data_IF_235455966599
#
_entry.id   IF_235455966599
#
_cell.length_a   1.000
_cell.length_b   1.000
_cell.length_c   1.000
_cell.angle_alpha   90.00
_cell.angle_beta   90.00
_cell.angle_gamma   90.00
#
_symmetry.space_group_name_H-M   'P 1'
#
loop_
_entity.id
_entity.type
_entity.pdbx_description
1 polymer ?
#
# COMPACT_ATOMS: atom_id res chain seq x y z
N UNK A 1 -19.08 -7.95 -20.51
CA UNK A 1 -20.76 -8.75 -21.40
C UNK A 1 -20.27 -9.81 -22.21
N UNK A 2 -18.87 -9.86 -22.43
CA UNK A 2 -18.34 -10.72 -23.23
C UNK A 2 -18.24 -12.41 -22.80
N UNK A 3 -18.21 -12.56 -21.22
CA UNK A 3 -18.41 -14.16 -20.87
C UNK A 3 -19.52 -14.55 -20.69
N UNK A 4 -20.59 -14.28 -21.38
CA UNK A 4 -22.08 -14.93 -21.66
C UNK A 4 -22.22 -15.24 -23.61
N UNK A 5 -21.27 -14.63 -24.01
CA UNK A 5 -21.26 -15.19 -25.56
C UNK A 5 -20.90 -16.35 -25.84
N UNK A 6 -21.30 -17.28 -26.95
CA UNK A 6 -20.91 -18.54 -26.83
C UNK A 6 -19.18 -18.17 -27.74
N UNK A 7 -18.17 -18.88 -27.57
CA UNK A 7 -16.67 -19.19 -28.27
C UNK A 7 -17.00 -18.33 -29.98
N UNK A 8 -18.30 -19.16 -30.64
CA UNK A 8 -18.11 -18.26 -32.01
C UNK A 8 -18.89 -16.97 -32.53
N UNK A 9 -19.36 -16.63 -31.50
CA UNK A 9 -19.85 -15.23 -31.73
C UNK A 9 -18.62 -14.63 -30.71
N UNK A 10 -18.04 -14.57 -29.93
CA UNK A 10 -16.60 -14.47 -29.54
C UNK A 10 -15.58 -14.14 -30.55
N UNK A 11 -15.20 -15.39 -30.80
CA UNK A 11 -14.05 -14.70 -32.39
C UNK A 11 -14.56 -14.25 -33.54
N UNK A 12 -16.19 -13.77 -33.03
CA UNK A 12 -16.58 -13.55 -34.67
C UNK A 12 -16.71 -12.00 -34.34
N UNK A 13 -16.55 -11.68 -32.72
CA UNK A 13 -16.60 -9.98 -32.24
C UNK A 13 -15.66 -9.42 -32.74
N UNK A 14 -14.42 -10.07 -32.32
CA UNK A 14 -12.76 -9.76 -32.09
C UNK A 14 -11.96 -10.24 -33.44
N UNK A 15 -12.59 -10.45 -34.32
CA UNK A 15 -12.44 -10.91 -35.62
C UNK A 15 -11.07 -11.91 -35.63
N UNK A 16 -10.78 -12.89 -34.65
CA UNK A 16 -9.84 -13.78 -34.49
C UNK A 16 -10.44 -15.02 -34.85
N UNK A 17 -9.50 -15.80 -35.31
CA UNK A 17 -9.83 -17.14 -36.14
C UNK A 17 -8.80 -18.26 -34.73
N UNK A 18 -9.98 -19.18 -34.78
CA UNK A 18 -9.59 -20.16 -33.50
C UNK A 18 -8.15 -20.88 -33.60
N UNK A 19 -7.85 -21.22 -34.62
CA UNK A 19 -6.79 -21.97 -35.27
C UNK A 19 -5.52 -21.27 -35.47
N UNK A 20 -5.99 -20.24 -36.21
CA UNK A 20 -4.91 -19.18 -37.05
C UNK A 20 -4.62 -18.10 -35.86
N UNK A 21 -5.22 -17.68 -34.85
CA UNK A 21 -5.22 -16.38 -34.00
C UNK A 21 -5.41 -15.20 -34.67
N UNK A 22 -4.41 -13.95 -35.15
CA UNK A 22 -4.65 -12.81 -35.25
C UNK A 22 -3.52 -12.55 -36.37
N UNK A 23 -3.28 -12.16 -37.50
CA UNK A 23 -2.08 -11.64 -38.31
C UNK A 23 -1.55 -10.90 -37.97
N UNK A 24 -0.09 -10.33 -38.24
CA UNK A 24 0.47 -9.81 -37.96
C UNK A 24 0.17 -8.25 -38.65
N UNK A 25 -0.77 -8.31 -39.95
CA UNK A 25 -1.18 -7.13 -40.35
C UNK A 25 -2.36 -6.41 -39.42
N UNK A 26 -2.85 -7.37 -38.93
CA UNK A 26 -4.47 -6.72 -38.00
C UNK A 26 -3.76 -6.44 -36.22
N UNK A 27 -2.65 -6.95 -35.80
CA UNK A 27 -2.09 -6.95 -34.75
C UNK A 27 -1.54 -5.34 -34.68
N UNK A 28 -0.63 -4.86 -36.26
CA UNK A 28 -0.46 -3.69 -36.10
C UNK A 28 -1.44 -2.25 -36.32
N UNK A 29 -2.38 -2.86 -36.90
CA UNK A 29 -3.29 -2.01 -36.66
C UNK A 29 -4.35 -1.39 -35.36
N UNK A 30 -4.60 -3.00 -34.59
CA UNK A 30 -5.23 -2.61 -33.56
C UNK A 30 -4.21 -2.15 -32.42
N UNK A 31 -2.88 -2.45 -32.66
CA UNK A 31 -2.07 -1.69 -31.80
C UNK A 31 -1.96 0.24 -31.90
N UNK A 32 -1.88 0.25 -33.06
CA UNK A 32 -2.17 2.00 -33.60
C UNK A 32 -3.39 2.46 -33.12
N UNK A 33 -4.71 1.08 -33.09
CA UNK A 33 -5.99 2.30 -32.80
C UNK A 33 -6.11 2.13 -31.49
N UNK A 34 -5.69 1.53 -30.47
CA UNK A 34 -5.98 0.87 -29.25
C UNK A 34 -4.79 1.31 -28.47
N UNK A 35 -3.70 1.39 -28.94
CA UNK A 35 -2.41 1.87 -27.86
C UNK A 35 -1.65 0.72 -27.41
N UNK A 36 -0.82 0.18 -26.73
CA UNK A 36 -0.09 -0.88 -26.29
C UNK A 36 -0.82 -0.32 -24.95
N UNK A 37 -0.78 -2.19 -24.40
CA UNK A 37 -1.53 -2.87 -22.91
C UNK A 37 -0.93 -2.54 -21.87
N UNK A 38 -0.12 -0.83 -21.75
CA UNK A 38 -0.01 -0.43 -20.70
C UNK A 38 -0.66 0.40 -19.84
N UNK A 39 -1.09 0.29 -18.51
CA UNK A 39 -1.89 1.01 -17.95
C UNK A 39 -0.74 2.72 -17.71
N UNK A 40 -1.81 3.36 -18.68
CA UNK A 40 -1.67 5.03 -18.74
C UNK A 40 -1.13 5.79 -17.84
N UNK A 41 0.45 6.05 -17.50
CA UNK A 41 0.49 6.73 -16.21
C UNK A 41 0.45 8.25 -16.68
N UNK A 42 0.27 9.00 -15.29
CA UNK A 42 0.37 10.39 -15.10
C UNK A 42 1.53 10.77 -15.86
N UNK A 43 1.29 12.04 -16.57
CA UNK A 43 2.79 12.57 -16.83
C UNK A 43 3.63 12.93 -15.78
N UNK A 44 4.70 12.52 -16.09
CA UNK A 44 5.84 12.57 -14.92
C UNK A 44 6.39 14.73 -14.41
N UNK A 45 6.05 14.88 -13.76
CA UNK A 45 6.30 16.27 -13.12
C UNK A 45 7.42 16.29 -13.03
N UNK A 46 8.27 17.44 -13.55
CA UNK A 46 9.47 17.68 -13.00
C UNK A 46 9.97 17.84 -11.64
N UNK A 47 11.07 17.23 -11.27
CA UNK A 47 11.81 17.37 -10.06
C UNK A 47 11.42 18.78 -9.14
N UNK A 48 11.95 19.71 -9.82
CA UNK A 48 12.36 21.24 -9.57
C UNK A 48 10.74 21.76 -8.98
N UNK A 49 9.13 21.17 -10.47
CA UNK A 49 8.34 21.89 -9.94
C UNK A 49 7.86 21.00 -8.62
N UNK A 50 8.26 20.09 -8.57
CA UNK A 50 7.81 19.05 -7.17
C UNK A 50 7.99 20.01 -5.93
N UNK A 51 9.53 20.43 -5.97
CA UNK A 51 10.36 21.16 -4.89
C UNK A 51 9.59 22.55 -4.88
N UNK A 52 9.13 23.24 -6.12
CA UNK A 52 8.49 24.14 -5.90
C UNK A 52 6.69 24.37 -5.19
N UNK A 53 6.40 23.44 -6.19
CA UNK A 53 5.46 22.72 -5.32
C UNK A 53 5.33 22.46 -3.22
N UNK A 54 6.08 21.89 -3.25
CA UNK A 54 6.42 22.08 -1.08
C UNK A 54 6.97 23.22 -0.92
N UNK A 55 7.35 23.52 -1.31
CA UNK A 55 8.04 25.09 -0.72
C UNK A 55 6.92 26.48 -1.01
N UNK A 56 6.31 25.96 -1.90
CA UNK A 56 4.85 27.53 -1.72
C UNK A 56 3.95 27.14 -1.71
N UNK A 57 3.33 25.46 -1.29
CA UNK A 57 2.25 24.96 -1.35
C UNK A 57 1.20 25.02 -0.19
N UNK A 58 0.33 25.05 -0.29
CA UNK A 58 -0.81 24.93 1.00
C UNK A 58 0.06 26.04 2.45
N UNK A 59 0.06 24.89 3.33
CA UNK A 59 1.07 25.73 4.62
C UNK A 59 2.24 26.17 4.85
N UNK A 60 2.74 25.95 3.70
CA UNK A 60 4.41 26.55 3.66
C UNK A 60 4.17 28.27 3.20
N UNK A 61 3.16 28.32 2.99
CA UNK A 61 2.64 29.91 2.50
C UNK A 61 2.63 30.58 3.82
N UNK A 62 2.16 30.13 4.56
CA UNK A 62 1.70 30.70 5.64
C UNK A 62 3.19 31.13 6.73
N UNK A 63 4.07 30.34 6.61
CA UNK A 63 5.26 30.31 7.48
C UNK A 63 6.30 31.24 6.22
N UNK A 64 6.14 31.37 5.26
CA UNK A 64 6.79 32.40 4.43
C UNK A 64 6.48 33.98 4.81
N UNK A 65 5.18 33.79 4.92
CA UNK A 65 4.52 35.73 5.62
C UNK A 65 4.98 35.56 7.22
N UNK A 66 4.97 34.84 7.93
CA UNK A 66 5.90 34.25 9.02
C UNK A 66 7.00 35.29 8.89
N UNK A 67 8.19 34.49 8.22
CA UNK A 67 9.56 35.27 7.83
C UNK A 67 9.58 36.74 7.49
N UNK A 68 8.36 36.72 6.64
CA UNK A 68 8.34 37.94 5.85
C UNK A 68 8.31 39.09 7.51
N UNK A 69 7.22 38.65 8.05
CA UNK A 69 6.53 39.65 9.55
C UNK A 69 8.08 39.93 9.80
N UNK A 70 8.59 38.50 10.22
CA UNK A 70 9.77 39.08 11.39
C UNK A 70 11.13 39.99 10.85
N UNK A 71 11.15 39.95 9.48
CA UNK A 71 12.15 40.67 8.63
C UNK A 71 11.75 42.18 9.21
N UNK A 72 10.42 42.34 8.83
CA UNK A 72 9.78 43.84 9.03
C UNK A 72 10.12 44.32 10.07
N UNK A 73 9.73 43.27 11.20
CA UNK A 73 10.33 43.77 12.66
C UNK A 73 11.29 43.97 12.98
N UNK A 74 12.32 43.36 12.60
CA UNK A 74 13.56 43.84 12.64
C UNK A 74 14.05 44.80 11.92
N UNK A 75 13.50 45.17 10.69
CA UNK A 75 13.77 46.27 10.26
C UNK A 75 13.21 47.68 11.35
N UNK A 76 12.09 47.63 11.52
CA UNK A 76 11.64 48.45 12.76
C UNK A 76 12.28 48.78 14.11
N UNK A 77 12.61 47.72 14.91
CA UNK A 77 13.04 47.44 15.96
C UNK A 77 14.85 48.49 16.12
N UNK A 78 15.40 47.79 14.88
CA UNK A 78 16.92 48.49 14.62
C UNK A 78 16.43 50.03 14.08
N UNK A 79 15.58 50.54 13.36
CA UNK A 79 15.00 52.08 13.39
C UNK A 79 14.96 52.44 14.85
N UNK A 80 13.88 52.20 15.68
CA UNK A 80 13.66 52.51 17.00
C UNK A 80 15.33 51.83 18.04
N UNK A 81 16.20 51.58 17.86
CA UNK A 81 17.44 51.65 18.52
C UNK A 81 16.98 50.51 19.55
N UNK A 82 15.96 49.22 19.63
CA UNK A 82 15.72 48.82 20.43
C UNK A 82 16.69 47.49 20.34
N UNK A 83 17.99 47.18 20.14
CA UNK A 83 19.00 46.09 19.95
C UNK A 83 18.34 44.76 20.54
N UNK A 84 17.92 44.38 21.33
CA UNK A 84 17.11 43.31 22.20
C UNK A 84 16.14 42.83 21.03
N UNK A 85 15.28 43.71 21.06
CA UNK A 85 14.27 43.08 20.11
C UNK A 85 14.78 42.88 18.45
N UNK A 86 15.82 43.38 18.36
CA UNK A 86 16.26 43.13 16.85
C UNK A 86 16.76 42.07 16.76
N UNK A 87 17.68 41.86 17.30
CA UNK A 87 18.74 40.24 17.87
C UNK A 87 17.64 39.35 17.69
N UNK A 88 16.29 39.32 18.72
CA UNK A 88 15.52 38.48 18.76
C UNK A 88 14.46 38.14 17.13
N UNK A 89 14.39 39.23 17.01
CA UNK A 89 13.48 39.21 15.81
C UNK A 89 14.49 38.75 14.50
N UNK A 90 15.56 38.57 14.02
CA UNK A 90 16.63 38.69 13.58
C UNK A 90 16.40 36.54 13.53
N UNK A 91 16.95 36.05 14.76
CA UNK A 91 16.98 34.93 15.28
C UNK A 91 15.75 34.12 14.73
N UNK A 92 14.75 34.68 15.56
CA UNK A 92 13.39 33.86 15.07
C UNK A 92 13.28 33.67 13.71
N UNK A 93 12.81 34.90 12.49
CA UNK A 93 13.02 34.78 11.32
C UNK A 93 14.06 33.95 10.55
N UNK A 94 15.43 33.55 10.98
CA UNK A 94 16.15 33.04 10.56
C UNK A 94 16.18 31.34 10.68
N UNK A 95 15.60 31.29 12.35
CA UNK A 95 15.05 29.75 12.60
C UNK A 95 13.75 29.24 12.17
N UNK A 96 13.07 29.85 11.78
CA UNK A 96 11.74 29.30 10.92
C UNK A 96 12.03 29.59 9.41
N UNK A 97 12.97 29.76 9.06
CA UNK A 97 13.78 29.41 7.36
C UNK A 97 14.29 28.13 7.76
N UNK A 98 15.23 27.66 8.41
CA UNK A 98 15.76 26.70 8.97
C UNK A 98 14.75 25.28 8.79
N UNK A 99 13.41 25.68 9.86
CA UNK A 99 12.56 24.69 9.99
C UNK A 99 11.52 24.41 9.25
N UNK A 100 11.71 25.61 8.09
CA UNK A 100 10.49 25.20 7.09
C UNK A 100 11.32 24.15 5.75
N UNK A 101 12.63 24.91 5.91
CA UNK A 101 13.30 24.22 4.62
C UNK A 101 13.88 22.47 5.15
N UNK A 102 13.91 21.95 6.47
CA UNK A 102 13.85 21.04 7.23
C UNK A 102 12.23 19.81 6.76
N UNK A 103 11.49 20.52 7.03
CA UNK A 103 10.26 20.35 6.45
C UNK A 103 9.57 19.88 5.44
N UNK A 104 10.24 20.79 4.63
CA UNK A 104 10.37 20.33 3.14
C UNK A 104 10.90 19.21 2.38
N UNK A 105 12.16 19.16 3.29
CA UNK A 105 13.23 18.37 2.44
C UNK A 105 12.57 16.72 2.71
N UNK A 106 12.00 17.08 4.07
CA UNK A 106 11.47 15.94 4.68
C UNK A 106 10.25 15.35 3.54
N UNK A 107 9.73 16.37 3.79
CA UNK A 107 8.31 16.06 2.75
C UNK A 107 8.62 15.18 1.22
N UNK A 108 9.27 16.16 0.62
CA UNK A 108 9.93 15.83 -0.46
C UNK A 108 10.35 14.64 -0.82
N UNK A 109 11.61 13.94 0.64
CA UNK A 109 12.13 12.80 0.86
C UNK A 109 10.99 12.01 0.34
N UNK A 110 9.76 12.35 1.45
CA UNK A 110 8.78 10.96 1.64
C UNK A 110 8.09 11.01 0.24
N UNK A 111 7.55 11.92 -0.20
CA UNK A 111 6.67 11.72 -1.35
C UNK A 111 7.98 10.45 -2.40
N UNK A 112 9.13 11.59 -2.95
CA UNK A 112 9.97 10.24 -3.77
C UNK A 112 9.99 9.04 -3.52
N UNK A 113 10.48 8.41 -2.21
CA UNK A 113 10.27 7.15 -1.79
C UNK A 113 8.67 6.62 -2.54
N UNK A 114 7.48 7.34 -1.91
CA UNK A 114 6.08 6.44 -2.45
C UNK A 114 6.44 6.62 -3.94
N UNK A 115 6.69 7.41 -4.47
CA UNK A 115 6.59 7.40 -5.98
C UNK A 115 8.23 6.07 -6.81
N UNK A 116 8.55 5.84 -5.94
CA UNK A 116 9.39 4.65 -6.36
C UNK A 116 8.33 2.84 -6.30
N UNK A 117 7.74 3.44 -5.53
CA UNK A 117 7.25 2.02 -5.01
C UNK A 117 5.67 1.97 -6.66
N UNK A 118 5.36 3.21 -7.20
CA UNK A 118 4.43 3.25 -8.03
C UNK A 118 5.19 2.41 -9.81
N UNK A 119 6.36 3.31 -9.53
CA UNK A 119 7.20 2.42 -10.66
C UNK A 119 7.54 0.82 -10.78
N UNK A 120 7.86 0.51 -9.29
CA UNK A 120 8.50 -0.71 -9.69
C UNK A 120 6.59 -1.81 -9.61
N UNK A 121 5.69 -1.46 -9.09
CA UNK A 121 4.49 -2.00 -9.91
C UNK A 121 4.18 -2.30 -10.99
N UNK A 122 4.72 -0.69 -11.67
CA UNK A 122 4.85 -0.91 -13.16
C UNK A 122 6.11 -1.72 -14.07
N UNK A 123 7.31 -1.64 -13.43
CA UNK A 123 7.99 -2.56 -14.03
C UNK A 123 7.69 -4.19 -13.73
N UNK A 124 6.82 -4.71 -12.81
CA UNK A 124 6.26 -5.83 -12.50
C UNK A 124 4.97 -6.26 -13.55
N UNK A 125 5.12 -5.76 -14.34
CA UNK A 125 3.88 -5.48 -15.46
C UNK A 125 4.05 -6.53 -16.70
N UNK A 126 5.66 -6.10 -17.21
CA UNK A 126 6.44 -6.65 -18.16
C UNK A 126 6.98 -8.12 -18.04
N UNK A 127 5.47 -8.68 -17.92
CA UNK A 127 5.58 -10.18 -18.43
C UNK A 127 5.63 -11.07 -20.09
N UNK A 128 6.89 -11.90 -20.27
CA UNK A 128 6.47 -12.75 -21.43
C UNK A 128 5.41 -13.40 -21.17
N UNK A 129 4.76 -13.57 -22.16
CA UNK A 129 3.56 -14.59 -22.27
C UNK A 129 3.59 -15.06 -23.63
N UNK A 130 3.01 -16.52 -23.71
CA UNK A 130 2.86 -17.30 -25.11
C UNK A 130 1.54 -17.06 -26.09
N UNK A 131 0.88 -16.37 -27.39
CA UNK A 131 0.17 -16.17 -28.10
C UNK A 131 0.16 -17.15 -29.06
N UNK A 132 -0.96 -17.28 -29.93
CA UNK A 132 -1.18 -17.54 -31.19
C UNK A 132 -1.17 -16.84 -32.44
N UNK A 133 -0.32 -16.79 -33.02
CA UNK A 133 -0.18 -15.37 -34.16
C UNK A 133 -0.08 -15.90 -35.72
N UNK A 134 -0.68 -15.72 -36.51
CA UNK A 134 -0.88 -16.55 -37.77
C UNK A 134 -0.60 -18.00 -37.92
N UNK A 135 -1.29 -18.93 -36.50
CA UNK A 135 -1.22 -20.10 -36.53
C UNK A 135 0.27 -20.56 -35.90
N UNK A 136 1.11 -19.90 -35.64
CA UNK A 136 2.27 -20.37 -34.98
C UNK A 136 2.42 -19.65 -33.54
N UNK A 137 2.80 -20.76 -32.45
CA UNK A 137 3.41 -20.01 -30.87
C UNK A 137 4.56 -18.99 -31.22
N UNK A 138 4.29 -18.10 -30.34
CA UNK A 138 5.23 -16.93 -30.73
C UNK A 138 5.31 -16.56 -28.97
N UNK A 139 6.23 -15.87 -28.40
CA UNK A 139 6.40 -15.24 -27.49
C UNK A 139 6.67 -14.04 -27.51
N UNK A 140 6.25 -13.13 -26.94
CA UNK A 140 5.69 -11.98 -26.38
C UNK A 140 5.73 -10.86 -25.49
N UNK A 141 6.06 -9.90 -25.45
CA UNK A 141 5.40 -9.07 -24.30
C UNK A 141 4.19 -8.71 -23.73
N UNK A 142 4.12 -8.61 -22.83
CA UNK A 142 2.40 -8.34 -22.29
C UNK A 142 1.80 -7.14 -22.97
N UNK A 143 2.83 -5.64 -23.22
CA UNK A 143 2.77 -4.81 -23.87
C UNK A 143 2.19 -4.64 -25.08
N UNK A 144 2.22 -5.74 -25.79
CA UNK A 144 1.97 -5.76 -27.59
C UNK A 144 0.74 -6.73 -27.42
N UNK A 145 0.09 -7.15 -26.29
CA UNK A 145 -1.20 -7.65 -26.21
C UNK A 145 -1.91 -7.12 -26.76
N UNK A 146 -2.91 -7.84 -27.78
CA UNK A 146 -3.84 -6.70 -28.49
C UNK A 146 -5.43 -7.28 -28.23
N UNK A 147 -6.53 -6.80 -27.83
CA UNK A 147 -7.62 -7.58 -27.80
C UNK A 147 -8.31 -8.49 -28.78
N UNK A 148 -7.94 -9.90 -28.98
CA UNK A 148 -8.75 -10.35 -29.93
C UNK A 148 -7.28 -11.36 -29.89
N UNK A 149 -6.36 -11.51 -29.51
CA UNK A 149 -5.19 -12.49 -29.32
C UNK A 149 -5.71 -13.81 -28.72
N UNK A 150 -5.15 -15.19 -28.76
CA UNK A 150 -5.62 -16.01 -28.11
C UNK A 150 -4.15 -16.17 -27.29
N UNK A 151 -4.26 -16.28 -26.34
CA UNK A 151 -3.11 -16.53 -25.44
C UNK A 151 -3.47 -18.08 -25.02
N UNK A 152 -2.03 -18.94 -24.57
CA UNK A 152 -2.12 -20.86 -24.30
C UNK A 152 -1.18 -20.58 -23.04
N UNK A 153 -2.07 -20.98 -22.30
CA UNK A 153 -1.83 -21.25 -20.77
C UNK A 153 -1.28 -22.33 -20.59
N UNK A 154 -0.24 -22.83 -20.11
CA UNK A 154 0.60 -23.94 -19.11
C UNK A 154 -0.28 -23.88 -17.81
N UNK A 155 -0.24 -25.31 -17.16
CA UNK A 155 -0.13 -25.28 -15.68
C UNK A 155 1.63 -24.80 -15.21
N UNK A 156 1.34 -23.71 -14.76
CA UNK A 156 3.01 -23.04 -14.47
C UNK A 156 2.70 -21.52 -15.15
N UNK A 157 2.37 -21.28 -16.32
CA UNK A 157 2.86 -20.05 -17.39
C UNK A 157 1.56 -19.26 -16.53
N UNK A 158 1.79 -17.52 -16.13
CA UNK A 158 1.33 -16.87 -15.74
C UNK A 158 -0.09 -16.28 -16.94
N UNK A 159 -0.87 -16.94 -16.44
CA UNK A 159 -2.41 -15.93 -16.69
C UNK A 159 -1.77 -14.85 -16.21
N UNK A 160 -2.76 -13.38 -16.60
CA UNK A 160 -2.85 -12.43 -15.37
C UNK A 160 -3.74 -13.18 -14.48
N UNK A 161 -3.85 -13.66 -13.64
CA UNK A 161 -4.11 -14.33 -12.87
C UNK A 161 -4.08 -13.15 -11.60
N UNK A 162 -5.28 -12.42 -12.16
CA UNK A 162 -5.04 -10.81 -11.42
C UNK A 162 -5.50 -10.47 -9.54
N UNK A 163 -6.11 -11.96 -9.32
CA UNK A 163 -6.40 -12.27 -8.28
C UNK A 163 -4.87 -12.81 -7.58
N UNK A 164 -3.86 -13.63 -8.13
CA UNK A 164 -2.77 -13.46 -7.52
C UNK A 164 -1.75 -11.95 -7.63
N UNK A 165 -1.92 -11.05 -8.62
CA UNK A 165 -1.16 -10.16 -8.81
C UNK A 165 -1.77 -9.16 -7.35
N UNK A 166 -3.07 -9.23 -7.83
CA UNK A 166 -4.27 -8.54 -6.71
C UNK A 166 -3.32 -8.72 -4.86
N UNK A 167 -3.24 -10.51 -5.04
CA UNK A 167 -2.76 -11.13 -3.43
C UNK A 167 -1.57 -10.02 -2.89
N UNK A 168 -0.56 -10.62 -4.40
CA UNK A 168 0.43 -10.20 -3.88
C UNK A 168 0.42 -8.83 -3.82
N UNK A 169 0.23 -7.79 -4.68
CA UNK A 169 0.21 -6.53 -4.24
C UNK A 169 -0.35 -5.58 -2.86
N UNK A 170 -1.59 -6.36 -3.04
CA UNK A 170 -2.11 -6.38 -1.42
C UNK A 170 -1.01 -6.51 -0.13
N UNK A 171 -0.81 -7.85 -0.70
CA UNK A 171 0.40 -8.03 0.87
C UNK A 171 1.45 -7.26 0.43
N UNK A 172 2.01 -6.88 -0.28
CA UNK A 172 3.37 -5.98 -0.52
C UNK A 172 2.94 -4.90 0.53
N UNK A 173 1.73 -4.12 -0.49
CA UNK A 173 1.20 -2.92 0.42
C UNK A 173 1.11 -2.99 1.82
N UNK A 174 0.59 -3.96 2.26
CA UNK A 174 0.33 -4.45 3.14
C UNK A 174 1.51 -4.20 4.55
N UNK A 175 2.76 -4.96 3.56
CA UNK A 175 4.30 -5.32 4.53
C UNK A 175 4.72 -3.98 4.98
N UNK A 176 4.23 -2.73 4.03
CA UNK A 176 4.42 -1.86 4.20
C UNK A 176 4.03 -0.76 5.14
N UNK A 177 3.09 -1.26 5.78
CA UNK A 177 1.47 -0.39 6.67
C UNK A 177 0.98 0.03 6.18
N UNK A 178 0.76 -0.30 4.65
CA UNK A 178 -0.48 0.50 4.10
C UNK A 178 -1.83 0.06 4.04
N UNK A 179 -2.61 0.90 4.38
CA UNK A 179 -3.86 -0.03 4.46
C UNK A 179 -4.82 -0.09 2.84
N UNK A 180 -4.64 -0.54 2.10
CA UNK A 180 -5.02 -0.74 0.71
C UNK A 180 -6.83 -1.04 0.74
N UNK A 181 -6.96 -0.32 -0.33
CA UNK A 181 -8.20 -0.04 -0.64
C UNK A 181 -8.55 -0.77 -1.92
N UNK A 182 -9.87 -1.39 -2.44
CA UNK A 182 -10.53 -1.72 -3.96
C UNK A 182 -11.15 -0.93 -4.21
N UNK A 183 -10.73 -0.56 -5.61
CA UNK A 183 -11.80 -0.05 -6.54
C UNK A 183 -12.28 -1.04 -7.60
N UNK A 184 -13.70 -0.89 -7.74
CA UNK A 184 -14.52 -1.31 -8.49
C UNK A 184 -15.26 -0.63 -9.26
N UNK A 185 -15.96 -0.63 -10.03
CA UNK A 185 -17.17 0.04 -10.91
C UNK A 185 -18.10 -1.01 -12.03
N UNK A 186 -19.25 -0.97 -11.60
CA UNK A 186 -20.08 -1.81 -12.55
C UNK A 186 -20.89 -0.53 -13.11
N UNK A 187 -21.36 -0.82 -14.35
CA UNK A 187 -22.19 -0.26 -15.15
C UNK A 187 -23.95 -0.29 -14.99
N UNK A 188 -24.29 0.87 -14.19
CA UNK A 188 -26.01 0.55 -14.28
C UNK A 188 -26.89 0.88 -15.79
N UNK A 189 -27.74 0.23 -15.96
CA UNK A 189 -28.65 -0.18 -17.47
C UNK A 189 -29.13 1.73 -16.75
N UNK A 190 -29.55 2.39 -17.74
CA UNK A 190 -30.27 3.55 -17.72
C UNK A 190 -32.15 3.65 -17.41
N UNK A 191 -32.59 2.40 -18.08
CA UNK A 191 -34.14 2.03 -18.22
C UNK A 191 -34.01 1.70 -16.58
N UNK A 192 -33.09 0.84 -15.83
CA UNK A 192 -33.60 0.91 -14.67
C UNK A 192 -32.97 1.55 -12.94
N UNK A 193 -32.18 2.26 -13.57
CA UNK A 193 -31.29 3.46 -13.06
C UNK A 193 -31.64 4.85 -13.63
N UNK A 194 -32.56 5.68 -13.50
CA UNK A 194 -32.63 6.66 -14.39
C UNK A 194 -32.25 8.10 -13.55
N UNK A 195 -31.59 9.03 -14.40
CA UNK A 195 -31.05 10.45 -13.52
C UNK A 195 -32.03 10.46 -12.84
N UNK A 196 -31.46 10.68 -11.53
CA UNK A 196 -32.38 11.65 -10.27
C UNK A 196 -32.55 10.48 -9.52
N UNK A 197 -32.27 8.82 -9.58
CA UNK A 197 -32.50 7.73 -8.94
C UNK A 197 -32.03 7.53 -7.74
N UNK A 198 -32.62 7.83 -6.17
CA UNK A 198 -32.28 7.67 -4.96
C UNK A 198 -31.33 6.10 -4.53
N UNK A 199 -30.37 6.23 -4.60
CA UNK A 199 -29.42 5.32 -4.29
C UNK A 199 -29.23 4.99 -2.40
N UNK A 200 -29.51 3.96 -2.12
CA UNK A 200 -29.69 3.57 -0.56
C UNK A 200 -28.48 2.42 -0.24
N UNK A 201 -28.03 2.95 0.43
CA UNK A 201 -26.43 2.74 1.18
C UNK A 201 -26.65 1.21 2.07
N UNK A 202 -27.61 1.67 2.84
CA UNK A 202 -28.11 0.90 4.18
C UNK A 202 -28.58 -0.27 3.94
N UNK A 203 -29.91 -0.50 2.60
CA UNK A 203 -30.38 -1.63 2.47
C UNK A 203 -30.29 -1.07 0.74
N UNK A 204 -29.06 -2.09 0.34
CA UNK A 204 -28.51 -1.81 -1.36
C UNK A 204 -30.32 -1.89 -1.98
N UNK A 205 -30.20 -0.95 -2.57
CA UNK A 205 -31.18 -0.88 -3.98
C UNK A 205 -30.72 -1.09 -5.08
N UNK A 206 -28.96 -1.52 -5.71
CA UNK A 206 -28.49 -1.62 -6.55
C UNK A 206 -27.61 -2.76 -6.21
N UNK A 207 -26.54 -3.46 -7.92
CA UNK A 207 -26.30 -4.00 -7.54
C UNK A 207 -24.59 -4.35 -6.92
N UNK A 208 -24.54 -4.88 -5.88
CA UNK A 208 -23.10 -4.88 -5.10
C UNK A 208 -22.39 -5.97 -5.74
N UNK A 209 -22.52 -7.25 -6.49
CA UNK A 209 -22.08 -8.20 -6.98
C UNK A 209 -21.65 -7.78 -8.37
N UNK A 210 -20.63 -9.17 -8.96
CA UNK A 210 -19.70 -9.34 -10.14
C UNK A 210 -19.59 -7.48 -10.78
N UNK A 211 -18.32 -6.87 -9.84
CA UNK A 211 -18.30 -5.59 -10.28
C UNK A 211 -16.77 -5.71 -10.93
N UNK A 212 -16.22 -5.09 -11.56
CA UNK A 212 -15.51 -4.77 -12.46
C UNK A 212 -14.33 -4.11 -11.73
N UNK A 213 -13.19 -4.78 -11.20
CA UNK A 213 -11.88 -4.30 -10.45
C UNK A 213 -11.40 -3.68 -11.35
N UNK A 214 -10.93 -1.96 -10.81
CA UNK A 214 -10.36 -1.72 -11.67
C UNK A 214 -8.69 -1.03 -11.27
N UNK A 215 -8.47 -1.38 -9.33
CA UNK A 215 -7.06 -1.18 -9.23
C UNK A 215 -7.36 -1.14 -7.68
N UNK A 216 -5.55 -1.21 -6.83
CA UNK A 216 -5.98 -0.97 -5.65
C UNK A 216 -5.41 0.83 -5.28
N UNK A 217 -5.41 1.24 -4.02
CA UNK A 217 -4.78 2.43 -3.69
C UNK A 217 -4.72 1.89 -2.15
N UNK A 218 -3.13 2.66 -1.76
CA UNK A 218 -2.89 2.49 -0.17
C UNK A 218 -2.98 3.69 0.11
N UNK A 219 -3.67 3.93 1.26
CA UNK A 219 -3.04 5.06 2.54
C UNK A 219 -2.26 4.78 3.44
N UNK A 220 -1.18 5.76 3.58
CA UNK A 220 -0.32 5.39 4.98
C UNK A 220 -0.98 5.92 5.94
N UNK A 221 -0.84 5.15 7.30
CA UNK A 221 -1.74 5.64 8.38
C UNK A 221 0.00 6.29 9.51
N UNK A 222 0.27 6.80 9.58
CA UNK A 222 1.34 6.84 9.83
C UNK A 222 1.76 7.26 11.40
N UNK A 223 2.30 6.13 12.33
CA UNK A 223 2.51 6.37 13.46
C UNK A 223 3.33 7.69 13.96
N UNK A 224 2.41 7.82 15.05
CA UNK A 224 2.85 9.26 15.90
C UNK A 224 3.99 8.96 16.22
N UNK A 225 4.39 10.26 15.84
CA UNK A 225 6.29 10.45 15.27
C UNK A 225 7.11 9.73 17.04
N UNK A 226 6.43 9.94 18.28
CA UNK A 226 7.22 9.65 19.48
C UNK A 226 7.04 8.31 19.57
N UNK A 227 6.08 7.61 18.96
CA UNK A 227 5.83 6.03 19.31
C UNK A 227 7.32 5.45 19.54
N UNK A 228 7.94 4.93 18.82
CA UNK A 228 9.29 4.29 18.39
C UNK A 228 10.02 4.45 19.63
N UNK A 229 10.07 5.76 19.72
CA UNK A 229 11.18 6.29 21.13
C UNK A 229 10.74 6.04 22.32
N UNK A 230 9.08 6.13 22.67
CA UNK A 230 8.12 5.43 23.71
C UNK A 230 8.42 4.13 24.10
N UNK A 231 8.27 3.24 22.93
CA UNK A 231 8.47 1.65 22.94
C UNK A 231 9.83 1.58 23.20
N UNK A 232 11.16 2.14 22.69
CA UNK A 232 12.39 1.73 23.03
C UNK A 232 12.48 1.94 24.68
N UNK A 233 12.00 2.87 25.36
CA UNK A 233 11.97 3.72 26.86
C UNK A 233 11.05 2.36 27.67
N UNK A 234 10.39 1.98 27.08
CA UNK A 234 9.43 0.75 27.53
C UNK A 234 10.33 0.02 28.19
N UNK A 235 10.81 -0.65 26.94
CA UNK A 235 11.91 -1.91 27.15
C UNK A 235 13.33 -1.36 28.06
N UNK A 236 13.84 -0.57 27.75
CA UNK A 236 14.85 -0.08 28.93
C UNK A 236 14.48 -0.13 30.35
N UNK A 237 13.30 0.34 30.17
CA UNK A 237 12.78 -0.27 31.89
C UNK A 237 12.23 -1.40 31.71
N UNK A 238 12.50 -2.35 30.98
CA UNK A 238 11.80 -4.10 31.32
C UNK A 238 10.59 -3.91 30.81
N UNK A 239 9.50 -2.99 30.11
CA UNK A 239 8.29 -3.53 30.27
C UNK A 239 7.92 -3.91 28.76
N UNK A 240 7.32 -5.02 28.72
CA UNK A 240 7.06 -5.99 27.56
C UNK A 240 5.74 -5.40 27.22
N UNK A 241 6.23 -4.75 25.68
CA UNK A 241 4.88 -4.04 25.18
C UNK A 241 4.37 -5.00 23.90
N UNK A 242 2.78 -4.96 24.07
CA UNK A 242 2.13 -5.68 23.04
C UNK A 242 1.25 -5.07 22.22
N UNK A 243 0.67 -5.62 21.06
CA UNK A 243 0.23 -4.87 20.01
C UNK A 243 -1.04 -5.39 20.05
N UNK A 244 -2.15 -4.77 19.82
CA UNK A 244 -3.52 -5.09 19.72
C UNK A 244 -3.81 -4.02 18.13
N UNK A 245 -4.58 -4.78 16.78
CA UNK A 245 -4.95 -4.21 16.38
C UNK A 245 -6.34 -4.44 15.96
N UNK A 246 -7.01 -3.95 15.09
CA UNK A 246 -8.56 -4.59 14.03
C UNK A 246 -7.60 -4.56 12.58
N UNK A 247 -6.84 -4.32 12.15
CA UNK A 247 -5.64 -4.37 10.85
C UNK A 247 -5.72 -5.81 10.46
N UNK A 248 -5.42 -5.95 9.08
CA UNK A 248 -5.34 -7.46 8.87
C UNK A 248 -3.36 -7.82 9.46
N UNK A 249 -3.10 -9.44 9.60
CA UNK A 249 -1.68 -9.40 10.17
C UNK A 249 -0.66 -8.84 9.38
N UNK A 250 -0.92 -8.64 7.80
CA UNK A 250 0.24 -7.84 7.25
C UNK A 250 0.40 -6.70 7.44
N UNK A 251 -0.43 -5.40 7.37
CA UNK A 251 -0.47 -4.52 8.02
C UNK A 251 -0.37 -4.46 9.03
N UNK A 252 -0.59 -4.94 10.02
CA UNK A 252 -0.13 -5.20 11.34
C UNK A 252 1.65 -4.97 11.55
N UNK A 253 2.02 -6.53 11.25
CA UNK A 253 3.38 -6.59 11.12
C UNK A 253 4.33 -5.64 10.51
N UNK A 254 4.03 -4.77 9.23
CA UNK A 254 4.60 -3.65 8.67
C UNK A 254 4.63 -2.64 9.79
N UNK A 255 3.45 -2.25 10.03
CA UNK A 255 3.01 -1.14 11.04
C UNK A 255 3.91 -1.29 12.73
N UNK A 256 4.25 -2.64 13.72
CA UNK A 256 4.73 -2.71 14.36
C UNK A 256 6.26 -2.96 14.44
N UNK A 257 6.76 -3.17 12.95
CA UNK A 257 8.08 -2.84 12.33
C UNK A 257 8.36 -1.26 12.37
N UNK A 258 7.26 0.10 11.70
CA UNK A 258 7.59 0.99 11.67
C UNK A 258 7.37 2.17 12.74
N UNK A 259 7.12 1.31 14.34
CA UNK A 259 7.03 1.45 15.71
C UNK A 259 7.84 0.94 16.68
N UNK A 260 8.83 -0.06 16.27
CA UNK A 260 9.62 -0.75 16.96
C UNK A 260 9.08 -1.78 17.87
N UNK A 261 7.80 -2.11 17.51
CA UNK A 261 7.23 -3.12 18.66
C UNK A 261 7.71 -4.27 18.48
N UNK A 262 7.94 -4.61 16.74
CA UNK A 262 8.85 -5.61 16.42
C UNK A 262 10.19 -5.26 16.07
N UNK A 263 11.36 -5.70 17.04
CA UNK A 263 12.63 -4.61 16.55
C UNK A 263 13.16 -5.15 15.18
N UNK A 264 13.76 -4.16 15.01
CA UNK A 264 15.25 -4.30 14.04
C UNK A 264 16.11 -5.75 14.14
N UNK A 265 16.02 -6.58 13.38
CA UNK A 265 16.54 -7.82 12.92
C UNK A 265 16.11 -8.71 13.68
N UNK A 266 14.89 -8.55 14.61
CA UNK A 266 13.96 -9.46 14.84
C UNK A 266 12.62 -10.24 13.91
N UNK A 267 13.18 -11.66 13.24
CA UNK A 267 11.79 -12.55 12.91
C UNK A 267 10.90 -13.29 13.33
N UNK A 268 10.07 -13.14 12.49
CA UNK A 268 8.60 -14.20 12.62
C UNK A 268 8.86 -15.33 12.01
N UNK A 269 8.29 -16.11 12.22
CA UNK A 269 8.11 -17.65 11.83
C UNK A 269 8.33 -17.51 10.15
N UNK A 270 7.15 -16.88 9.65
CA UNK A 270 6.98 -15.91 8.20
C UNK A 270 8.11 -15.75 7.45
N UNK A 271 8.71 -14.67 8.13
CA UNK A 271 10.67 -14.26 8.02
C UNK A 271 11.36 -14.97 7.51
N UNK A 272 11.56 -16.30 8.44
CA UNK A 272 12.18 -17.26 8.59
C UNK A 272 12.21 -18.22 7.24
N UNK A 273 10.82 -18.25 7.54
CA UNK A 273 10.42 -19.39 5.76
C UNK A 273 10.74 -18.69 5.08
N UNK A 274 10.28 -17.01 4.42
CA UNK A 274 10.67 -15.97 3.27
C UNK A 274 12.12 -16.36 2.87
N UNK A 275 12.75 -15.95 3.98
CA UNK A 275 14.03 -16.34 3.76
C UNK A 275 15.13 -17.04 3.65
N UNK A 276 14.57 -18.38 4.21
CA UNK A 276 14.84 -19.83 3.86
C UNK A 276 14.57 -20.55 2.85
N UNK A 277 13.45 -19.82 1.99
CA UNK A 277 12.24 -20.49 1.06
C UNK A 277 12.01 -21.70 0.93
N UNK A 278 11.50 -21.87 2.50
CA UNK A 278 10.70 -23.03 2.88
C UNK A 278 9.07 -22.75 3.46
N UNK A 279 8.32 -23.73 4.06
CA UNK A 279 7.15 -23.39 4.39
C UNK A 279 7.14 -23.28 5.70
N UNK A 280 6.58 -22.29 6.30
CA UNK A 280 6.34 -21.35 7.81
C UNK A 280 6.05 -22.81 8.83
N UNK A 281 5.80 -23.99 8.37
CA UNK A 281 5.46 -24.97 8.79
C UNK A 281 6.80 -26.28 9.66
N UNK A 282 7.94 -25.44 8.69
CA UNK A 282 9.19 -26.44 8.32
C UNK A 282 10.52 -25.44 9.39
N UNK A 283 9.77 -24.56 9.93
CA UNK A 283 10.88 -23.55 10.59
C UNK A 283 10.39 -23.89 12.47
N UNK A 284 11.80 -23.87 12.81
CA UNK A 284 11.40 -24.00 14.46
C UNK A 284 10.90 -22.94 15.17
N UNK A 285 9.41 -23.22 15.69
CA UNK A 285 9.43 -22.11 16.18
C UNK A 285 10.19 -21.61 17.85
N UNK A 286 11.59 -21.48 18.21
CA UNK A 286 12.59 -21.08 18.90
C UNK A 286 13.18 -20.34 17.91
N UNK A 287 13.27 -20.36 16.68
CA UNK A 287 14.23 -19.19 16.62
C UNK A 287 13.36 -17.80 16.00
N UNK A 288 12.49 -17.89 16.19
CA UNK A 288 11.47 -16.54 15.66
C UNK A 288 11.03 -15.50 17.40
N UNK A 289 11.72 -15.02 17.20
CA UNK A 289 11.29 -13.90 18.53
C UNK A 289 10.20 -13.15 18.69
N UNK A 290 9.56 -13.11 17.07
CA UNK A 290 8.63 -12.28 16.96
C UNK A 290 7.40 -13.07 16.19
N UNK A 291 6.34 -12.81 16.89
CA UNK A 291 5.15 -13.37 16.24
C UNK A 291 3.51 -12.41 15.65
N UNK A 292 3.21 -12.68 15.11
CA UNK A 292 1.94 -11.82 14.70
C UNK A 292 0.60 -13.17 14.05
N UNK A 293 -0.65 -12.39 15.17
CA UNK A 293 -1.76 -13.91 15.08
C UNK A 293 -2.94 -13.10 14.87
N UNK A 294 -3.60 -13.74 14.27
CA UNK A 294 -4.91 -13.65 13.63
C UNK A 294 -5.99 -13.51 15.12
N UNK A 295 -6.65 -13.12 14.88
CA UNK A 295 -7.87 -13.09 16.03
C UNK A 295 -8.69 -14.76 16.07
N UNK A 296 -8.75 -14.83 14.78
CA UNK A 296 -9.48 -16.48 14.70
C UNK A 296 -8.53 -17.58 14.78
N UNK A 297 -7.44 -17.44 14.57
CA UNK A 297 -6.28 -17.93 15.37
C UNK A 297 -5.81 -18.57 16.50
N UNK A 298 -6.03 -17.52 17.21
CA UNK A 298 -6.28 -17.65 18.69
C UNK A 298 -6.67 -18.68 19.34
N UNK A 299 -5.80 -19.66 19.81
CA UNK A 299 -6.42 -20.62 20.59
C UNK A 299 -7.18 -20.83 22.27
N UNK A 300 -7.10 -21.57 22.89
CA UNK A 300 -7.76 -21.45 24.24
C UNK A 300 -6.74 -20.86 24.79
N UNK A 301 -7.01 -20.55 26.23
CA UNK A 301 -6.55 -19.74 27.29
C UNK A 301 -4.77 -20.20 27.31
N UNK A 302 -5.00 -21.74 27.25
CA UNK A 302 -3.37 -22.67 27.53
C UNK A 302 -2.84 -22.06 26.62
N UNK A 303 -3.13 -21.89 25.03
CA UNK A 303 -1.91 -21.91 24.10
C UNK A 303 -1.74 -20.44 23.84
N UNK A 304 -2.60 -19.03 24.59
CA UNK A 304 -2.31 -17.45 24.91
C UNK A 304 -1.27 -17.65 25.89
N UNK A 305 -0.97 -18.32 26.90
CA UNK A 305 -0.04 -18.50 27.84
C UNK A 305 0.82 -19.26 27.13
N UNK A 306 1.25 -20.42 26.63
CA UNK A 306 2.49 -20.16 26.01
C UNK A 306 2.83 -19.35 25.15
N UNK A 307 2.14 -18.95 24.27
CA UNK A 307 2.26 -17.63 23.19
C UNK A 307 3.33 -16.64 23.86
N UNK A 308 2.53 -16.55 25.09
CA UNK A 308 2.83 -15.03 25.64
C UNK A 308 4.09 -15.31 26.60
N UNK A 309 4.50 -16.59 27.01
CA UNK A 309 5.83 -16.75 27.55
C UNK A 309 7.20 -17.27 26.49
N UNK A 310 6.91 -17.16 25.19
CA UNK A 310 7.39 -18.12 23.84
C UNK A 310 8.31 -16.74 22.96
N UNK A 311 6.99 -15.91 22.65
CA UNK A 311 7.47 -14.89 22.17
C UNK A 311 7.36 -13.85 22.91
N UNK A 312 9.17 -13.10 22.60
CA UNK A 312 9.11 -11.24 22.91
C UNK A 312 8.51 -10.41 22.70
N UNK A 313 8.26 -10.39 21.16
CA UNK A 313 7.60 -9.68 20.74
C UNK A 313 6.30 -10.14 19.86
N UNK A 314 4.99 -9.32 20.00
CA UNK A 314 3.91 -9.63 20.05
C UNK A 314 2.91 -9.22 19.70
N UNK A 315 2.09 -9.40 18.13
CA UNK A 315 1.11 -8.58 17.70
C UNK A 315 -0.20 -9.42 17.45
N UNK A 316 -0.89 -9.10 18.04
CA UNK A 316 -2.31 -9.33 17.77
C UNK A 316 -3.37 -8.62 16.85
N UNK A 317 -3.55 -9.46 15.39
CA UNK A 317 -4.61 -8.53 14.23
C UNK A 317 -5.97 -9.09 14.49
N UNK A 318 -6.77 -7.99 13.80
CA UNK A 318 -8.31 -8.40 13.83
C UNK A 318 -9.04 -9.21 15.44
N UNK A 319 -8.26 -8.56 16.47
CA UNK A 319 -8.84 -9.47 17.53
C UNK A 319 -10.12 -8.65 18.16
N UNK A 320 -11.26 -9.15 18.14
CA UNK A 320 -12.35 -8.55 19.20
C UNK A 320 -12.45 -8.48 20.06
N UNK A 321 -13.16 -7.31 21.34
CA UNK A 321 -13.21 -6.87 22.32
C UNK A 321 -12.95 -8.23 23.68
N UNK A 322 -13.43 -9.26 23.56
CA UNK A 322 -13.55 -10.69 24.10
C UNK A 322 -12.08 -11.11 24.20
N UNK A 323 -11.77 -10.70 23.26
CA UNK A 323 -10.12 -11.89 23.23
C UNK A 323 -9.13 -10.87 23.58
N UNK A 324 -9.27 -9.52 23.10
CA UNK A 324 -8.61 -8.70 24.56
C UNK A 324 -8.96 -9.03 25.61
N UNK A 325 -10.24 -8.90 26.26
CA UNK A 325 -9.67 -9.43 27.72
C UNK A 325 -9.29 -10.58 28.20
N UNK A 326 -9.36 -11.74 27.18
CA UNK A 326 -8.50 -13.25 27.67
C UNK A 326 -7.25 -12.78 27.47
N UNK A 327 -6.55 -12.25 26.87
CA UNK A 327 -5.27 -12.07 26.52
C UNK A 327 -4.75 -11.47 27.58
N UNK A 328 -5.30 -10.47 27.94
CA UNK A 328 -5.18 -9.84 29.29
C UNK A 328 -5.29 -10.47 30.55
N UNK A 329 -6.24 -11.21 30.95
CA UNK A 329 -6.51 -12.42 31.76
C UNK A 329 -5.05 -13.12 31.99
N UNK A 330 -4.86 -13.95 31.04
CA UNK A 330 -3.90 -15.03 30.62
C UNK A 330 -2.65 -14.06 31.48
N UNK A 331 -2.08 -13.22 30.99
CA UNK A 331 -1.06 -12.28 30.95
C UNK A 331 -1.24 -12.08 32.66
N UNK A 332 -2.33 -11.83 33.39
CA UNK A 332 -2.58 -12.00 34.81
C UNK A 332 -1.70 -13.00 35.48
N UNK A 333 -2.74 -14.13 35.10
CA UNK A 333 -2.15 -15.27 35.36
C UNK A 333 -0.87 -15.87 35.49
N UNK A 334 -0.07 -15.19 34.34
CA UNK A 334 1.33 -15.70 34.30
C UNK A 334 2.62 -14.63 35.41
N UNK A 335 1.65 -13.69 35.88
CA UNK A 335 2.54 -12.61 36.52
C UNK A 335 2.71 -13.04 38.09
N UNK A 336 1.40 -13.74 38.03
CA UNK A 336 1.18 -14.13 39.76
C UNK A 336 1.14 -15.35 39.87
N UNK A 337 1.75 -16.58 39.02
CA UNK A 337 2.34 -17.70 39.28
C UNK A 337 3.67 -18.01 39.52
#
# INVERSE_FOLDING_TARGET
DDHRLNLADLYQRYNTDRDTGLTDAQVKELLIRDGPNILSQPKPISKSVKLYRHLFGGFSLVFWICVIIYFIMYGFSTATHDENASISYLWLGIMLIIEELAIVFFSYYQESKSSSTMASITKMASQQILVIRNGEKNQINTEDLVVGDIIEVKSGDSIPDWRNQFNNAYLELGKLGERALGFCELQLSSSEYPYGYSFNINEYNFPVNNLRFLGLMAMINPPKVAVPNTIMNCRSAGIKVIMFTGDHPCTAKGTARATNIISEGSETIEDIAERLGTSPESVNPNDAKACVIHGNDLGGPAEIDELLRDYTEIVFARTDPKQKACIVEGKYNIINK
#
